data_IF_335812144420
#
_entry.id   IF_335812144420
#
_cell.length_a   1.000
_cell.length_b   1.000
_cell.length_c   1.000
_cell.angle_alpha   90.00
_cell.angle_beta   90.00
_cell.angle_gamma   90.00
#
_symmetry.space_group_name_H-M   'P 1'
#
loop_
_entity.id
_entity.type
_entity.pdbx_description
1 polymer ?
#
# COMPACT_ATOMS: atom_id res chain seq x y z
N UNK A 1 7.19 -9.33 -4.72
CA UNK A 1 7.62 -9.34 -3.10
C UNK A 1 6.38 -8.09 -3.41
N UNK A 2 5.31 -7.87 -4.23
CA UNK A 2 4.12 -6.98 -3.88
C UNK A 2 2.78 -8.22 -4.59
N UNK A 3 2.94 -9.59 -4.18
CA UNK A 3 2.00 -10.79 -4.89
C UNK A 3 1.85 -11.72 -3.57
N UNK A 4 1.04 -12.42 -3.29
CA UNK A 4 0.82 -13.43 -2.92
C UNK A 4 1.68 -14.54 -2.84
N UNK A 5 2.87 -15.25 -2.15
CA UNK A 5 4.07 -16.03 -2.30
C UNK A 5 3.56 -17.35 -2.63
N UNK A 6 1.86 -17.55 -2.07
CA UNK A 6 1.50 -18.99 -2.45
C UNK A 6 1.72 -19.41 -4.24
N UNK A 7 2.11 -20.52 -4.52
CA UNK A 7 2.15 -21.33 -5.85
C UNK A 7 0.64 -20.94 -6.45
N UNK A 8 -0.83 -21.53 -5.63
CA UNK A 8 -1.20 -21.10 -5.83
C UNK A 8 -2.44 -19.75 -6.29
N UNK A 9 -1.91 -18.99 -6.11
CA UNK A 9 -1.91 -17.09 -6.34
C UNK A 9 -1.26 -16.69 -7.45
N UNK A 10 -0.22 -17.18 -7.12
CA UNK A 10 0.26 -17.09 -8.68
C UNK A 10 0.27 -18.01 -10.01
N UNK A 11 0.25 -18.84 -9.53
CA UNK A 11 -0.97 -19.61 -11.02
C UNK A 11 -2.31 -19.03 -11.03
N UNK A 12 -3.13 -18.98 -10.58
CA UNK A 12 -4.32 -17.92 -10.52
C UNK A 12 -4.38 -16.45 -11.30
N UNK A 13 -3.62 -15.63 -10.81
CA UNK A 13 -3.14 -15.06 -11.40
C UNK A 13 -2.66 -14.35 -12.62
N UNK A 14 -1.33 -15.78 -13.36
CA UNK A 14 -1.28 -15.97 -13.97
C UNK A 14 -2.23 -16.52 -15.18
N UNK A 15 -2.83 -17.45 -14.97
CA UNK A 15 -3.94 -17.87 -15.78
C UNK A 15 -4.86 -16.54 -15.81
N UNK A 16 -5.05 -15.67 -15.44
CA UNK A 16 -6.45 -14.78 -15.19
C UNK A 16 -6.28 -13.76 -16.07
N UNK A 17 -4.72 -13.80 -16.59
CA UNK A 17 -4.51 -12.93 -18.02
C UNK A 17 -4.45 -13.29 -19.39
N UNK A 18 -4.69 -14.50 -19.16
CA UNK A 18 -5.17 -15.69 -21.19
C UNK A 18 -6.64 -16.10 -20.74
N UNK A 19 -7.18 -15.95 -20.08
CA UNK A 19 -8.53 -16.55 -19.78
C UNK A 19 -9.83 -15.06 -19.78
N UNK A 20 -10.84 -14.92 -20.37
CA UNK A 20 -11.66 -13.93 -20.53
C UNK A 20 -12.30 -13.64 -19.19
N UNK A 21 -12.69 -12.30 -18.81
CA UNK A 21 -13.18 -11.26 -17.98
C UNK A 21 -14.32 -12.20 -17.34
N UNK A 22 -14.13 -12.60 -15.63
CA UNK A 22 -15.39 -13.52 -15.12
C UNK A 22 -15.10 -14.85 -15.21
N UNK A 23 -13.89 -15.80 -15.51
CA UNK A 23 -14.15 -17.17 -15.46
C UNK A 23 -13.05 -17.11 -13.80
N UNK A 24 -12.39 -16.72 -13.90
CA UNK A 24 -11.28 -16.83 -13.22
C UNK A 24 -11.23 -15.39 -11.69
N UNK A 25 -11.62 -14.02 -12.58
CA UNK A 25 -11.47 -12.98 -11.71
C UNK A 25 -12.99 -12.16 -12.33
N UNK A 26 -13.93 -11.30 -11.15
CA UNK A 26 -14.73 -10.55 -12.10
C UNK A 26 -13.98 -9.19 -13.18
N UNK A 27 -14.63 -8.59 -13.91
CA UNK A 27 -14.00 -7.69 -14.43
C UNK A 27 -13.65 -6.55 -13.26
N UNK A 28 -13.92 -6.30 -12.26
CA UNK A 28 -13.61 -5.36 -11.22
C UNK A 28 -12.50 -6.27 -10.80
N UNK A 29 -12.48 -7.35 -10.40
CA UNK A 29 -11.04 -7.55 -9.97
C UNK A 29 -10.23 -7.99 -10.94
N UNK A 30 -10.25 -8.01 -11.87
CA UNK A 30 -9.32 -8.12 -13.08
C UNK A 30 -8.53 -6.70 -13.26
N UNK A 31 -9.58 -5.94 -13.23
CA UNK A 31 -8.80 -4.10 -13.41
C UNK A 31 -7.81 -4.00 -12.55
N UNK A 32 -7.83 -4.65 -11.20
CA UNK A 32 -7.08 -4.32 -10.04
C UNK A 32 -5.79 -5.33 -10.34
N UNK A 33 -5.77 -5.85 -10.90
CA UNK A 33 -4.02 -6.50 -11.45
C UNK A 33 -3.73 -6.64 -12.63
N UNK A 34 -4.45 -6.19 -13.87
CA UNK A 34 -4.28 -5.79 -14.81
C UNK A 34 -4.28 -4.45 -15.61
N UNK A 35 -3.14 -4.23 -16.24
CA UNK A 35 -2.12 -5.21 -17.38
C UNK A 35 -0.98 -5.51 -16.38
N UNK A 36 -0.49 -6.69 -16.58
CA UNK A 36 0.49 -7.41 -15.40
C UNK A 36 1.36 -6.53 -16.05
N UNK A 37 2.09 -6.50 -17.59
CA UNK A 37 3.49 -5.78 -17.68
C UNK A 37 3.11 -4.19 -17.00
N UNK A 38 1.96 -3.41 -17.63
CA UNK A 38 1.91 -2.14 -16.68
C UNK A 38 2.09 -2.06 -15.41
N UNK A 39 1.52 -2.68 -14.68
CA UNK A 39 1.43 -3.10 -13.05
C UNK A 39 3.10 -3.70 -12.64
N UNK A 40 4.03 -4.38 -13.06
CA UNK A 40 5.46 -4.45 -13.28
C UNK A 40 6.48 -3.16 -13.33
N UNK A 41 6.08 -2.93 -15.12
CA UNK A 41 6.57 -1.18 -15.23
C UNK A 41 6.39 -0.29 -14.01
N UNK A 42 5.22 -0.19 -13.73
CA UNK A 42 4.55 0.29 -12.23
C UNK A 42 5.95 0.57 -11.52
N UNK A 43 5.78 -0.72 -10.70
CA UNK A 43 6.66 -1.45 -9.69
C UNK A 43 8.09 -1.01 -9.93
N UNK A 44 8.87 -1.47 -11.18
CA UNK A 44 9.82 -1.06 -11.16
C UNK A 44 10.07 0.43 -11.35
N UNK A 45 9.19 1.27 -11.70
CA UNK A 45 9.89 2.40 -11.07
C UNK A 45 9.89 3.15 -10.18
N UNK A 46 8.93 2.45 -9.63
CA UNK A 46 8.30 3.36 -8.11
C UNK A 46 8.87 2.51 -6.77
N UNK A 47 9.83 1.62 -6.78
CA UNK A 47 10.56 0.55 -5.70
C UNK A 47 11.93 0.77 -6.04
N UNK A 48 12.79 2.02 -6.14
CA UNK A 48 13.96 2.48 -6.31
C UNK A 48 14.02 2.81 -4.73
N UNK A 49 13.32 3.50 -4.58
CA UNK A 49 13.31 4.11 -2.55
C UNK A 49 13.65 2.97 -1.63
N UNK A 50 12.41 1.73 -2.26
CA UNK A 50 12.52 0.43 -1.12
C UNK A 50 13.86 -0.43 -1.39
N UNK A 51 14.82 -0.11 -2.53
CA UNK A 51 15.86 -1.07 -3.16
C UNK A 51 17.04 -0.64 -2.35
N UNK A 52 17.35 0.87 -2.23
CA UNK A 52 17.79 1.83 -1.31
C UNK A 52 18.15 1.46 -0.16
N UNK A 53 16.79 2.24 0.38
CA UNK A 53 16.50 2.11 1.65
C UNK A 53 16.98 0.17 2.13
N UNK A 54 16.34 -0.47 1.39
CA UNK A 54 16.95 -2.26 1.71
C UNK A 54 18.41 -2.38 1.75
N UNK A 55 19.00 -1.45 1.52
CA UNK A 55 20.33 -1.90 1.16
C UNK A 55 21.60 -0.99 1.97
N UNK A 56 21.05 0.19 1.68
CA UNK A 56 22.20 1.17 1.98
C UNK A 56 21.43 2.42 2.99
N UNK A 57 20.51 2.05 3.85
CA UNK A 57 19.77 3.03 4.61
C UNK A 57 20.63 3.40 5.07
N UNK A 58 21.59 4.00 5.63
CA UNK A 58 22.76 4.77 6.88
C UNK A 58 23.35 5.51 5.48
N UNK A 59 23.68 5.26 4.45
CA UNK A 59 24.07 6.29 3.35
C UNK A 59 23.02 7.32 2.88
N UNK A 60 21.58 6.76 2.11
CA UNK A 60 20.67 7.94 1.68
C UNK A 60 20.11 8.73 3.05
N UNK A 61 19.85 7.56 4.00
CA UNK A 61 19.09 8.38 5.53
C UNK A 61 20.41 9.48 5.74
N UNK A 62 21.31 9.30 5.63
CA UNK A 62 22.66 10.60 5.94
C UNK A 62 22.06 11.69 5.02
N UNK A 63 22.30 11.30 4.13
CA UNK A 63 22.11 12.56 2.42
C UNK A 63 20.82 13.57 2.92
N UNK A 64 19.47 12.76 3.16
CA UNK A 64 18.37 12.94 3.59
C UNK A 64 17.96 13.84 4.77
N UNK A 65 18.68 13.82 5.49
CA UNK A 65 18.65 14.29 6.81
C UNK A 65 19.48 15.51 6.80
N UNK A 66 19.87 15.65 5.96
CA UNK A 66 21.03 16.84 6.30
C UNK A 66 20.58 18.25 6.01
N UNK A 67 19.15 18.26 5.43
CA UNK A 67 18.71 19.29 5.09
C UNK A 67 17.14 19.67 4.86
N UNK A 68 16.19 20.10 5.72
CA UNK A 68 14.77 19.55 5.60
C UNK A 68 13.98 19.96 4.14
N UNK A 69 14.85 20.29 3.27
CA UNK A 69 14.52 20.63 1.51
C UNK A 69 14.15 19.36 1.19
N UNK A 70 15.91 18.63 1.64
CA UNK A 70 15.72 17.39 0.80
C UNK A 70 14.84 16.44 1.48
N UNK A 71 14.95 15.89 2.88
CA UNK A 71 14.00 15.61 3.53
C UNK A 71 12.10 15.48 2.95
N UNK A 72 12.06 16.79 3.03
CA UNK A 72 10.77 16.80 2.58
C UNK A 72 10.58 16.70 0.86
N UNK A 73 11.48 17.03 0.10
CA UNK A 73 11.15 16.13 -1.61
C UNK A 73 11.43 14.42 -1.10
N UNK A 74 11.81 14.20 -0.71
CA UNK A 74 11.89 12.56 -0.84
C UNK A 74 10.43 12.03 0.33
N UNK A 75 10.19 12.57 0.91
CA UNK A 75 8.47 12.34 1.90
C UNK A 75 7.43 12.58 1.16
N UNK A 76 7.65 14.04 0.02
CA UNK A 76 6.51 14.71 -0.70
C UNK A 76 6.36 13.82 -2.16
N UNK A 77 6.69 13.21 -2.04
CA UNK A 77 7.10 12.77 -3.67
C UNK A 77 6.10 10.96 -3.72
N UNK A 78 5.91 11.03 -2.55
CA UNK A 78 5.43 9.60 -2.25
C UNK A 78 3.88 10.02 -1.97
N UNK A 79 3.58 10.94 -1.25
CA UNK A 79 2.47 11.86 -0.78
C UNK A 79 1.40 11.89 -1.86
N UNK A 80 2.56 12.59 -3.10
CA UNK A 80 2.10 12.34 -4.90
C UNK A 80 2.01 11.44 -5.17
N UNK A 81 2.84 10.59 -5.23
CA UNK A 81 2.72 9.26 -6.74
C UNK A 81 1.35 8.58 -5.87
N UNK A 82 1.82 8.16 -4.28
CA UNK A 82 1.16 7.25 -3.77
C UNK A 82 -0.64 7.52 -3.41
N UNK A 83 -0.97 8.84 -3.43
CA UNK A 83 -2.08 9.56 -3.61
C UNK A 83 -3.19 9.28 -5.08
N UNK A 84 -2.41 9.72 -6.38
CA UNK A 84 -2.64 9.26 -7.54
C UNK A 84 -1.55 9.39 -8.23
N UNK A 85 -1.83 8.31 -9.33
CA UNK A 85 -0.30 7.87 -9.87
C UNK A 85 -0.27 8.59 -11.27
N UNK A 86 -0.92 9.94 -11.33
CA UNK A 86 -0.73 10.20 -12.59
C UNK A 86 -0.32 11.99 -11.86
N UNK A 87 -0.66 12.54 -10.68
CA UNK A 87 0.09 13.68 -9.80
C UNK A 87 1.10 13.59 -10.29
N UNK A 88 2.45 12.95 -10.69
CA UNK A 88 4.02 13.27 -10.65
C UNK A 88 3.71 14.15 -12.11
N UNK A 89 2.87 13.52 -13.32
CA UNK A 89 3.13 14.41 -14.81
C UNK A 89 1.95 16.15 -14.20
N UNK A 90 2.09 16.34 -13.39
CA UNK A 90 1.71 17.99 -12.39
C UNK A 90 2.87 18.56 -12.05
N UNK A 91 3.07 19.56 -12.47
CA UNK A 91 4.34 20.77 -12.15
C UNK A 91 4.65 20.89 -11.33
N UNK A 92 3.69 21.22 -9.93
CA UNK A 92 3.47 21.32 -8.53
C UNK A 92 3.70 19.32 -8.10
N UNK A 93 3.58 18.55 -8.71
CA UNK A 93 3.09 17.35 -8.25
C UNK A 93 1.87 16.43 -7.91
N UNK A 94 1.23 17.21 -8.06
CA UNK A 94 -0.73 17.28 -7.59
C UNK A 94 -0.77 18.02 -6.04
N UNK A 95 0.17 18.50 -5.33
CA UNK A 95 0.03 18.72 -4.02
C UNK A 95 -0.28 19.90 -3.77
N UNK A 96 -0.22 21.05 -4.18
CA UNK A 96 -1.02 22.43 -4.35
C UNK A 96 -2.61 22.37 -4.61
N UNK A 97 -3.21 21.11 -6.04
CA UNK A 97 -4.12 21.05 -6.54
C UNK A 97 -5.23 21.59 -5.53
N UNK A 98 -6.22 22.41 -5.63
CA UNK A 98 -7.39 22.56 -4.48
C UNK A 98 -8.23 21.38 -4.08
N UNK A 99 -8.08 20.34 -4.73
CA UNK A 99 -8.39 19.20 -4.62
C UNK A 99 -7.86 17.69 -3.95
N UNK A 100 -6.12 18.22 -4.15
CA UNK A 100 -5.93 17.15 -2.87
C UNK A 100 -5.66 16.84 -1.70
N UNK A 101 -6.54 15.92 -1.65
CA UNK A 101 -6.99 15.11 -0.33
C UNK A 101 -6.47 15.18 1.07
N UNK A 102 -5.12 15.96 1.02
CA UNK A 102 -4.45 15.74 2.36
C UNK A 102 -3.99 17.56 2.17
N UNK A 103 -4.40 18.27 3.33
CA UNK A 103 -3.80 19.67 3.68
C UNK A 103 -2.33 19.70 3.61
N UNK A 104 -1.79 20.93 3.33
CA UNK A 104 -0.38 21.04 3.08
C UNK A 104 0.13 21.06 4.58
N UNK A 105 -0.81 21.44 5.59
CA UNK A 105 -0.01 21.53 6.84
C UNK A 105 0.09 20.45 7.21
N UNK A 106 -1.40 19.14 6.48
CA UNK A 106 -0.72 17.84 7.62
C UNK A 106 0.37 17.28 6.64
N UNK A 107 0.56 17.50 5.94
CA UNK A 107 1.76 17.15 4.73
C UNK A 107 3.15 17.33 5.62
N UNK A 108 3.55 18.70 6.47
CA UNK A 108 4.36 19.67 6.96
C UNK A 108 4.60 19.11 8.72
N UNK A 109 3.32 18.69 8.73
CA UNK A 109 3.63 17.75 10.28
C UNK A 109 4.33 16.58 10.21
N UNK A 110 3.45 15.89 9.11
CA UNK A 110 4.35 14.56 8.57
C UNK A 110 5.67 14.63 8.79
N UNK A 111 6.18 15.74 7.57
CA UNK A 111 7.76 16.47 7.79
C UNK A 111 8.40 16.32 9.03
N UNK A 112 7.46 17.54 9.72
CA UNK A 112 8.39 17.64 10.85
C UNK A 112 8.51 16.95 11.70
N UNK A 113 7.60 15.47 12.10
CA UNK A 113 7.91 14.30 12.98
C UNK A 113 9.32 14.07 12.49
N UNK A 114 9.87 13.84 11.34
CA UNK A 114 11.17 12.75 11.15
C UNK A 114 11.91 13.89 11.16
N UNK A 115 11.63 15.21 10.57
CA UNK A 115 12.68 16.38 10.57
C UNK A 115 13.33 16.30 12.54
N UNK A 116 12.52 16.64 12.82
CA UNK A 116 12.72 17.14 14.64
C UNK A 116 12.82 15.97 15.78
N UNK A 117 12.68 14.78 15.05
CA UNK A 117 12.91 13.52 15.80
C UNK A 117 14.61 12.47 15.11
N UNK A 118 15.06 13.20 14.02
CA UNK A 118 16.00 12.96 13.15
C UNK A 118 15.77 11.56 12.85
N UNK A 119 15.07 11.00 12.75
CA UNK A 119 14.04 9.67 12.34
C UNK A 119 14.15 8.80 10.96
N UNK A 120 14.40 9.51 10.37
CA UNK A 120 14.64 9.45 8.66
C UNK A 120 16.13 7.78 8.26
N UNK A 121 17.11 8.00 8.84
CA UNK A 121 17.68 7.10 8.92
C UNK A 121 17.24 5.47 9.51
N UNK A 122 16.71 5.96 11.18
CA UNK A 122 16.05 4.85 11.61
C UNK A 122 15.59 4.02 10.74
N UNK A 123 14.03 4.93 10.38
CA UNK A 123 12.77 4.71 9.66
C UNK A 123 13.53 3.64 8.43
N UNK A 124 14.02 3.87 7.37
CA UNK A 124 15.05 3.08 6.95
C UNK A 124 15.29 1.98 7.03
N UNK A 125 16.18 1.94 7.56
CA UNK A 125 17.11 0.72 9.01
C UNK A 125 16.21 -0.95 8.92
N UNK A 126 14.23 -0.02 9.04
CA UNK A 126 13.55 -1.18 9.16
C UNK A 126 13.61 -2.13 7.89
N UNK A 127 13.61 -1.50 6.32
CA UNK A 127 13.51 -2.17 5.37
C UNK A 127 15.13 -2.85 5.08
N UNK A 128 15.81 -2.29 5.71
CA UNK A 128 17.56 -3.22 5.33
C UNK A 128 17.39 -4.71 6.53
N UNK A 129 16.37 -4.46 7.38
CA UNK A 129 16.28 -5.36 8.22
C UNK A 129 15.15 -6.79 7.76
N UNK A 130 13.95 -6.37 7.35
CA UNK A 130 12.78 -7.08 6.68
C UNK A 130 13.26 -7.36 5.25
N UNK A 131 13.57 -6.68 4.10
CA UNK A 131 13.45 -6.93 3.12
C UNK A 131 14.13 -8.23 2.40
N UNK A 132 13.48 -8.81 1.52
CA UNK A 132 14.29 -10.05 1.60
C UNK A 132 15.30 -11.34 2.31
N UNK A 133 14.98 -11.09 3.73
CA UNK A 133 15.62 -11.94 4.76
C UNK A 133 14.64 -13.56 4.75
N UNK A 134 15.31 -14.45 5.12
CA UNK A 134 14.78 -15.57 5.18
C UNK A 134 13.23 -15.79 6.08
N UNK A 135 13.43 -14.86 7.26
CA UNK A 135 12.26 -14.87 8.50
C UNK A 135 11.42 -14.18 7.73
N UNK A 136 11.24 -13.25 6.48
CA UNK A 136 9.99 -12.92 5.95
C UNK A 136 9.48 -13.51 5.31
N UNK A 137 10.49 -13.57 4.41
CA UNK A 137 9.59 -14.94 3.46
C UNK A 137 8.85 -16.23 4.41
N UNK A 138 9.11 -16.97 5.75
CA UNK A 138 8.33 -18.03 6.24
C UNK A 138 7.27 -17.17 6.36
N UNK A 139 7.06 -15.94 7.15
CA UNK A 139 6.03 -15.37 7.83
C UNK A 139 5.12 -15.04 6.26
N UNK A 140 5.44 -15.10 5.31
CA UNK A 140 4.41 -14.75 3.97
C UNK A 140 3.60 -16.09 4.05
N UNK A 141 4.52 -17.09 4.01
CA UNK A 141 3.93 -18.72 3.91
C UNK A 141 2.97 -18.82 4.99
N UNK A 142 2.83 -18.37 6.09
CA UNK A 142 2.36 -18.88 7.31
C UNK A 142 0.40 -18.27 7.29
N UNK A 143 -0.85 -18.85 6.66
CA UNK A 143 -1.54 -18.35 6.81
C UNK A 143 -2.48 -17.61 8.09
N UNK A 144 -2.77 -16.37 7.76
CA UNK A 144 -3.70 -15.48 9.09
C UNK A 144 -4.99 -15.99 8.77
N UNK A 145 -5.15 -16.77 10.11
CA UNK A 145 -6.40 -17.41 10.91
C UNK A 145 -7.42 -16.58 12.02
N UNK A 146 -7.09 -15.26 11.87
CA UNK A 146 -8.01 -14.47 12.64
C UNK A 146 -9.19 -13.65 11.90
N UNK A 147 -9.88 -13.37 12.43
CA UNK A 147 -10.95 -12.27 11.34
C UNK A 147 -10.28 -11.39 10.94
N UNK A 148 -10.07 -10.85 9.71
CA UNK A 148 -9.76 -9.90 8.92
C UNK A 148 -10.83 -9.10 8.22
N UNK A 149 -10.38 -7.93 8.09
CA UNK A 149 -11.10 -6.97 6.96
C UNK A 149 -10.30 -6.58 6.22
N UNK A 150 -10.72 -6.56 5.06
CA UNK A 150 -9.83 -5.85 3.90
C UNK A 150 -10.29 -4.42 3.42
N UNK A 151 -9.78 -3.24 3.12
CA UNK A 151 -10.29 -2.17 2.45
C UNK A 151 -9.67 -2.12 1.27
N UNK A 152 -10.37 -2.24 0.06
CA UNK A 152 -9.01 -1.97 -1.31
C UNK A 152 -9.50 -0.44 -1.98
N UNK A 153 -8.84 0.47 -2.06
CA UNK A 153 -8.31 1.56 -1.88
C UNK A 153 -8.34 1.28 -3.55
N UNK A 154 -8.94 2.76 -4.56
CA UNK A 154 -8.50 2.40 -5.87
C UNK A 154 -7.25 2.78 -6.34
N UNK A 155 -6.65 4.17 -5.87
CA UNK A 155 -5.11 4.44 -5.81
C UNK A 155 -3.86 4.01 -5.41
N UNK A 156 -4.78 2.72 -4.59
CA UNK A 156 -3.38 1.90 -3.83
C UNK A 156 -2.51 1.18 -4.95
N UNK A 157 -1.14 1.29 -4.44
CA UNK A 157 -0.36 0.64 -5.58
C UNK A 157 -0.56 -0.63 -6.06
N UNK A 158 -0.76 -1.24 -5.01
CA UNK A 158 -1.11 -2.71 -5.04
C UNK A 158 -1.95 -3.43 -4.45
N UNK A 159 -3.24 -3.45 -4.80
CA UNK A 159 -4.51 -3.44 -4.39
C UNK A 159 -4.60 -5.00 -5.15
N UNK A 160 -5.37 -5.97 -4.18
CA UNK A 160 -5.56 -7.07 -4.40
C UNK A 160 -6.55 -7.63 -4.40
N UNK A 161 -7.46 -7.99 -5.22
CA UNK A 161 -8.86 -9.11 -5.14
C UNK A 161 -8.95 -10.09 -3.95
N UNK A 162 -9.95 -9.72 -3.60
CA UNK A 162 -10.82 -10.93 -2.23
C UNK A 162 -10.07 -12.60 -2.55
N UNK A 163 -10.31 -12.73 -3.55
CA UNK A 163 -9.85 -14.60 -3.75
C UNK A 163 -8.57 -14.03 -3.83
N UNK A 164 -7.51 -13.25 -4.17
CA UNK A 164 -6.25 -13.73 -3.73
C UNK A 164 -5.65 -13.17 -2.64
N UNK A 165 -6.50 -12.40 -1.65
CA UNK A 165 -6.21 -12.64 -0.12
C UNK A 165 -6.49 -13.66 0.42
N UNK A 166 -7.54 -14.05 0.11
CA UNK A 166 -7.88 -15.47 0.59
C UNK A 166 -6.65 -17.01 0.88
N UNK A 167 -5.36 -16.75 -0.06
CA UNK A 167 -4.64 -17.48 0.06
C UNK A 167 -3.66 -17.39 0.98
N UNK A 168 -3.84 -16.19 1.91
CA UNK A 168 -3.24 -15.08 2.62
C UNK A 168 -4.18 -15.28 4.20
N UNK A 169 -5.20 -14.65 4.13
CA UNK A 169 -6.30 -14.54 5.21
C UNK A 169 -7.62 -15.54 4.73
N UNK A 170 -7.57 -16.14 5.91
CA UNK A 170 -8.47 -17.69 5.67
C UNK A 170 -10.02 -17.46 6.59
N UNK A 171 -9.87 -16.28 7.40
CA UNK A 171 -11.66 -15.64 7.66
C UNK A 171 -11.44 -14.29 6.96
N UNK A 172 -12.06 -14.01 6.16
CA UNK A 172 -12.09 -12.42 5.15
C UNK A 172 -13.75 -12.17 5.85
N UNK A 173 -13.93 -11.10 6.76
CA UNK A 173 -15.34 -10.84 7.59
C UNK A 173 -15.53 -9.51 6.61
N UNK A 174 -14.78 -8.69 6.12
CA UNK A 174 -15.31 -7.61 5.23
C UNK A 174 -14.45 -7.53 4.51
N UNK A 175 -14.51 -7.33 2.97
CA UNK A 175 -13.83 -6.98 1.33
C UNK A 175 -14.69 -5.48 0.95
N UNK A 176 -14.12 -4.55 1.28
CA UNK A 176 -14.76 -3.30 1.20
C UNK A 176 -13.97 -2.72 -0.28
N UNK A 177 -14.64 -2.58 -1.58
CA UNK A 177 -14.19 -1.74 -2.67
C UNK A 177 -14.31 -0.31 -2.21
N UNK A 178 -13.65 0.78 -2.30
CA UNK A 178 -14.15 2.01 -1.24
C UNK A 178 -13.73 2.94 -2.81
N UNK A 179 -14.36 3.72 -2.88
CA UNK A 179 -15.05 4.52 -4.07
C UNK A 179 -13.85 5.68 -4.55
N UNK A 180 -13.00 6.08 -3.79
CA UNK A 180 -11.86 7.09 -3.90
C UNK A 180 -10.95 6.73 -2.89
N UNK A 181 -9.69 7.84 -2.71
CA UNK A 181 -8.36 7.82 -2.45
C UNK A 181 -7.27 6.20 -2.56
N UNK A 182 -6.10 6.41 -2.05
CA UNK A 182 -4.82 5.97 -1.93
C UNK A 182 -4.64 5.13 -1.30
N UNK A 183 -3.01 5.39 -0.77
CA UNK A 183 -1.79 4.90 0.03
C UNK A 183 -2.23 4.93 1.25
N UNK A 184 -2.68 6.55 1.68
CA UNK A 184 -2.70 7.05 2.80
C UNK A 184 -4.20 7.11 3.36
N UNK A 185 -4.61 6.56 3.36
CA UNK A 185 -6.38 6.03 3.73
C UNK A 185 -6.56 7.12 4.46
N UNK A 186 -6.41 6.98 5.88
CA UNK A 186 -6.75 7.38 6.85
C UNK A 186 -6.37 8.86 6.93
N UNK A 187 -5.25 9.52 6.08
CA UNK A 187 -5.16 11.36 5.78
C UNK A 187 -6.24 11.70 4.30
N UNK A 188 -6.24 10.74 3.43
CA UNK A 188 -7.10 11.07 2.76
C UNK A 188 -8.67 11.11 2.65
N UNK A 189 -8.95 9.59 3.27
CA UNK A 189 -10.48 9.68 3.23
C UNK A 189 -10.67 8.88 4.62
N UNK A 190 -10.87 10.43 5.69
CA UNK A 190 -10.42 9.79 7.07
C UNK A 190 -12.05 9.10 7.66
N UNK A 191 -13.44 9.63 6.86
CA UNK A 191 -14.81 9.41 7.56
C UNK A 191 -15.14 7.62 6.48
N UNK A 192 -14.43 7.82 5.52
CA UNK A 192 -14.57 6.38 5.03
C UNK A 192 -13.70 5.32 5.50
N UNK A 193 -12.32 5.34 5.71
CA UNK A 193 -11.62 4.19 6.32
C UNK A 193 -12.36 3.82 7.92
N UNK A 194 -12.96 5.16 9.04
CA UNK A 194 -13.41 4.78 10.13
C UNK A 194 -14.55 3.99 9.99
N UNK A 195 -15.68 4.18 8.97
CA UNK A 195 -16.74 3.80 8.79
C UNK A 195 -16.82 2.17 8.40
N UNK A 196 -15.39 1.94 7.62
CA UNK A 196 -15.27 0.37 7.17
C UNK A 196 -15.23 -0.30 8.43
N UNK A 197 -13.89 0.31 9.51
CA UNK A 197 -13.31 -0.40 10.70
C UNK A 197 -14.78 -0.19 11.52
N UNK A 198 -15.57 0.29 11.60
CA UNK A 198 -15.96 0.42 12.76
C UNK A 198 -17.42 -1.02 12.09
N UNK A 199 -17.64 -0.54 10.84
CA UNK A 199 -18.16 -1.91 9.72
C UNK A 199 -17.76 -3.71 10.20
N UNK A 200 -16.47 -3.48 10.38
CA UNK A 200 -15.87 -4.77 10.76
C UNK A 200 -15.67 -5.20 11.83
N UNK A 201 -15.68 -4.24 13.12
CA UNK A 201 -15.66 -4.14 14.28
C UNK A 201 -16.91 -4.83 14.95
N UNK A 202 -18.19 -3.95 14.22
CA UNK A 202 -19.46 -4.49 14.57
C UNK A 202 -19.85 -5.49 14.21
N UNK A 203 -19.33 -6.55 13.27
CA UNK A 203 -19.76 -8.00 12.49
C UNK A 203 -19.14 -8.64 13.16
N UNK A 204 -17.72 -8.32 13.65
CA UNK A 204 -17.21 -8.90 14.66
C UNK A 204 -17.85 -9.43 16.03
N UNK A 205 -17.48 -8.12 16.58
CA UNK A 205 -18.32 -8.34 17.91
C UNK A 205 -19.72 -9.23 18.06
N UNK A 206 -20.47 -9.06 16.97
CA UNK A 206 -21.84 -9.78 17.07
C UNK A 206 -21.56 -11.04 16.39
N UNK A 207 -20.55 -11.81 16.05
CA UNK A 207 -20.11 -13.08 15.80
C UNK A 207 -19.63 -13.84 17.14
N UNK A 208 -19.14 -12.69 18.07
CA UNK A 208 -18.30 -13.33 19.24
C UNK A 208 -19.65 -13.59 20.50
N UNK A 209 -20.61 -12.88 20.17
CA UNK A 209 -22.09 -12.76 21.47
C UNK A 209 -22.66 -13.93 20.86
N UNK A 210 -22.69 -14.37 20.13
CA UNK A 210 -23.41 -15.87 19.78
C UNK A 210 -22.49 -17.53 20.31
N UNK A 211 -21.38 -16.98 20.46
CA UNK A 211 -21.18 -18.39 21.21
C UNK A 211 -20.31 -17.87 22.27
#
# INVERSE_FOLDING_TARGET
>A
MFTSTTLGANFKMMMGALLPSGLLFSTKDQAKIYPLLGRLGMFARETGYLHIQATKPDTVGTAVNQNPLSLAVYLLEKFSTWTHLDNPHLPDGGLLQPDFPISLDSLLDNICIYWFTGTITTSMRYYAENFGSLLTRNVENIPCRVPAGLAAFPQELATQPKSLAAHKFYDIVTYSDMPRGGHFAAMEEPHLLAQDILSFITIVENRNQKH
#
